data_IF_388757438024
#
_entry.id   IF_388757438024
#
_cell.length_a   1.000
_cell.length_b   1.000
_cell.length_c   1.000
_cell.angle_alpha   90.00
_cell.angle_beta   90.00
_cell.angle_gamma   90.00
#
_symmetry.space_group_name_H-M   'P 1'
#
loop_
_entity.id
_entity.type
_entity.pdbx_description
1 polymer ?
#
# COMPACT_ATOMS: atom_id res chain seq x y z
N UNK A 1 -6.26 11.89 -2.04
CA UNK A 1 -5.20 12.59 -1.34
C UNK A 1 -4.90 12.16 -0.10
N UNK A 2 -5.94 12.22 0.65
CA UNK A 2 -5.38 12.15 2.05
C UNK A 2 -5.64 10.68 2.17
N UNK A 3 -4.33 9.85 2.86
CA UNK A 3 -3.95 10.92 4.26
C UNK A 3 -2.45 11.45 3.83
N UNK A 4 -2.26 11.12 2.51
CA UNK A 4 -0.73 11.83 2.07
C UNK A 4 -1.44 13.68 2.08
N UNK A 5 -0.36 14.50 2.71
CA UNK A 5 0.08 15.86 2.43
C UNK A 5 0.12 15.93 1.08
N UNK A 6 -0.45 16.93 1.15
CA UNK A 6 -0.42 18.11 -0.26
C UNK A 6 0.26 18.99 0.16
N UNK A 7 1.96 19.47 -0.37
CA UNK A 7 2.81 20.60 -0.61
C UNK A 7 2.50 21.42 -1.97
N UNK A 8 2.85 22.68 -1.64
CA UNK A 8 2.32 23.50 -2.74
C UNK A 8 3.13 24.41 -2.92
N UNK A 9 4.10 24.83 -4.13
CA UNK A 9 4.79 25.79 -4.19
C UNK A 9 4.59 26.78 -5.71
N UNK A 10 4.63 28.06 -5.51
CA UNK A 10 4.24 28.78 -6.69
C UNK A 10 5.05 28.74 -8.29
N UNK A 11 4.41 28.77 -8.54
CA UNK A 11 5.14 28.97 -9.94
C UNK A 11 6.20 30.30 -10.06
N UNK A 12 7.78 29.45 -10.24
CA UNK A 12 8.98 30.54 -10.53
C UNK A 12 8.84 30.99 -11.85
N UNK A 13 9.77 32.00 -12.07
CA UNK A 13 9.47 32.91 -13.00
C UNK A 13 10.96 32.56 -13.88
N UNK A 14 11.83 31.73 -13.36
CA UNK A 14 13.28 31.01 -14.35
C UNK A 14 13.02 29.72 -13.74
N UNK A 15 14.02 28.29 -14.55
CA UNK A 15 13.70 26.94 -14.40
C UNK A 15 14.57 26.71 -12.79
N UNK A 16 13.74 25.21 -12.65
CA UNK A 16 14.78 24.97 -11.19
C UNK A 16 15.60 24.27 -11.86
N UNK A 17 16.37 25.03 -11.48
CA UNK A 17 17.98 24.35 -12.76
C UNK A 17 19.34 24.89 -11.16
N UNK A 18 19.90 24.38 -10.97
CA UNK A 18 21.27 24.98 -10.09
C UNK A 18 20.65 24.69 -8.48
N UNK A 19 22.11 25.15 -7.65
CA UNK A 19 21.95 25.14 -5.88
C UNK A 19 20.90 26.14 -6.03
N UNK A 20 20.85 26.90 -6.38
CA UNK A 20 20.23 28.34 -5.35
C UNK A 20 18.84 28.23 -5.89
N UNK A 21 18.48 28.20 -7.09
CA UNK A 21 16.79 28.04 -7.68
C UNK A 21 16.03 26.37 -6.48
N UNK A 22 17.37 25.07 -6.52
CA UNK A 22 17.11 24.65 -5.71
C UNK A 22 16.31 24.90 -4.02
N UNK A 23 17.63 25.53 -3.73
CA UNK A 23 17.13 26.41 -2.45
C UNK A 23 15.89 27.20 -2.49
N UNK A 24 15.84 27.96 -3.44
CA UNK A 24 14.61 28.73 -3.61
C UNK A 24 12.85 28.32 -3.57
N UNK A 25 13.06 26.78 -4.28
CA UNK A 25 11.89 26.05 -4.09
C UNK A 25 12.31 25.34 -2.80
N UNK A 26 13.05 24.98 -2.16
CA UNK A 26 13.17 24.13 -0.74
C UNK A 26 12.52 25.42 0.08
N UNK A 27 13.17 26.50 0.31
CA UNK A 27 12.30 27.02 1.27
C UNK A 27 10.98 27.47 0.82
N UNK A 28 10.55 27.65 0.06
CA UNK A 28 9.02 27.67 -0.73
C UNK A 28 8.16 26.68 -0.76
N UNK A 29 8.78 25.47 0.04
CA UNK A 29 7.84 23.94 -0.39
C UNK A 29 8.30 23.67 1.58
N UNK A 30 9.13 23.97 2.44
CA UNK A 30 9.35 23.61 3.66
C UNK A 30 9.14 24.78 4.65
N UNK A 31 9.61 25.48 4.18
CA UNK A 31 10.19 27.02 4.87
C UNK A 31 11.09 26.47 5.97
N UNK A 32 10.45 26.54 7.61
CA UNK A 32 10.73 26.42 8.74
C UNK A 32 10.99 24.73 9.01
N UNK A 33 9.97 23.90 7.96
CA UNK A 33 9.70 22.26 8.51
C UNK A 33 10.90 21.46 8.26
N UNK A 34 11.33 20.88 8.62
CA UNK A 34 11.96 19.63 8.06
C UNK A 34 11.68 18.61 7.46
N UNK A 35 11.97 18.70 6.09
CA UNK A 35 11.76 18.22 4.62
C UNK A 35 12.32 16.40 5.01
N UNK A 36 12.97 16.04 6.18
CA UNK A 36 13.03 14.78 6.65
C UNK A 36 11.74 13.71 7.25
N UNK A 37 10.78 14.90 7.69
CA UNK A 37 9.91 14.66 8.57
C UNK A 37 9.36 13.30 8.01
N UNK A 38 8.71 12.44 8.65
CA UNK A 38 7.52 11.95 8.34
C UNK A 38 6.37 11.88 7.67
N UNK A 39 6.14 12.32 6.47
CA UNK A 39 4.78 12.91 6.26
C UNK A 39 3.51 11.80 6.22
N UNK A 40 4.14 10.76 5.97
CA UNK A 40 2.76 9.74 6.61
C UNK A 40 3.44 8.50 7.08
N UNK A 41 2.94 7.82 7.84
CA UNK A 41 3.17 6.26 8.05
C UNK A 41 2.18 5.65 7.71
N UNK A 42 2.00 4.76 6.52
CA UNK A 42 1.42 3.57 5.95
C UNK A 42 0.73 2.83 6.99
N UNK A 43 -0.27 2.32 6.94
CA UNK A 43 -0.94 1.36 7.46
C UNK A 43 -0.07 -0.11 6.93
N UNK A 44 0.61 -0.86 7.75
CA UNK A 44 1.64 -2.04 7.62
C UNK A 44 0.01 -3.11 7.41
N UNK A 45 0.70 -3.80 6.24
CA UNK A 45 -0.15 -4.79 6.28
C UNK A 45 0.21 -5.84 7.63
N UNK A 46 -1.50 -6.47 8.09
CA UNK A 46 -1.89 -8.10 9.05
C UNK A 46 -1.68 -8.73 9.16
N UNK A 47 -1.63 -9.60 9.54
CA UNK A 47 -1.72 -11.21 9.31
C UNK A 47 -2.11 -11.46 10.99
N UNK A 48 -3.58 -11.70 10.92
CA UNK A 48 -4.55 -11.91 12.12
C UNK A 48 -4.86 -13.71 11.57
N UNK A 49 -4.97 -14.18 13.05
CA UNK A 49 -5.74 -15.48 13.34
C UNK A 49 -6.94 -15.74 14.13
N UNK A 50 -8.11 -16.07 13.45
CA UNK A 50 -9.29 -15.38 13.93
C UNK A 50 -10.06 -16.99 13.81
N UNK A 51 -10.97 -17.80 14.63
CA UNK A 51 -11.98 -18.68 14.31
C UNK A 51 -11.06 -19.86 13.57
N UNK A 52 -10.14 -20.28 13.60
CA UNK A 52 -9.26 -21.07 13.15
C UNK A 52 -8.75 -20.78 11.64
N UNK A 53 -8.98 -19.46 11.41
CA UNK A 53 -8.51 -18.75 9.61
C UNK A 53 -7.68 -17.79 10.11
N UNK A 54 -7.20 -17.55 9.07
CA UNK A 54 -6.42 -16.86 8.71
C UNK A 54 -6.63 -15.50 7.92
N UNK A 55 -6.31 -13.94 7.99
CA UNK A 55 -6.58 -13.30 7.47
C UNK A 55 -5.41 -12.15 7.46
N UNK A 56 -4.78 -12.14 6.06
CA UNK A 56 -4.05 -10.74 5.59
C UNK A 56 -4.90 -9.51 5.18
N UNK A 57 -4.70 -8.77 5.94
CA UNK A 57 -5.40 -7.34 5.42
C UNK A 57 -4.27 -6.29 4.66
N UNK A 58 -4.63 -5.70 3.71
CA UNK A 58 -3.78 -4.93 3.29
C UNK A 58 -4.55 -3.79 2.88
N UNK A 59 -3.66 -2.68 3.36
CA UNK A 59 -4.29 -1.53 3.15
C UNK A 59 -4.46 -1.03 1.63
N UNK A 60 -6.05 -0.59 0.96
CA UNK A 60 -5.84 -0.55 -0.11
C UNK A 60 -7.15 0.78 0.17
N UNK A 61 -6.49 1.97 0.17
CA UNK A 61 -7.19 3.50 0.20
C UNK A 61 -7.84 3.62 -1.13
N UNK A 62 -8.62 4.36 -1.49
CA UNK A 62 -9.30 4.84 -2.78
C UNK A 62 -9.53 3.01 -3.88
N UNK A 63 -9.85 2.46 -3.33
CA UNK A 63 -9.78 1.05 -4.35
C UNK A 63 -10.93 0.28 -4.57
N UNK A 64 -12.13 0.15 -5.52
CA UNK A 64 -13.21 -0.54 -5.48
C UNK A 64 -12.56 -1.98 -5.38
N UNK A 65 -13.31 -3.03 -4.79
CA UNK A 65 -13.25 -4.32 -4.86
C UNK A 65 -12.58 -5.11 -6.21
N UNK A 66 -13.46 -4.25 -7.15
CA UNK A 66 -13.86 -4.85 -8.40
C UNK A 66 -13.02 -4.65 -9.30
N UNK A 67 -12.14 -3.91 -8.83
CA UNK A 67 -10.90 -3.32 -9.25
C UNK A 67 -9.97 -4.37 -9.11
N UNK A 68 -9.92 -5.34 -8.50
CA UNK A 68 -8.65 -5.73 -7.73
C UNK A 68 -9.16 -7.26 -8.76
N UNK A 69 -7.73 -7.41 -8.91
CA UNK A 69 -7.50 -8.95 -9.66
C UNK A 69 -6.07 -9.35 -8.37
N UNK A 70 -6.73 -10.76 -7.49
CA UNK A 70 -5.92 -11.64 -7.10
C UNK A 70 -5.41 -12.75 -7.83
N UNK A 71 -3.98 -13.16 -7.95
CA UNK A 71 -3.44 -14.09 -8.46
C UNK A 71 -2.29 -15.16 -8.01
N UNK A 72 -2.52 -15.75 -7.22
CA UNK A 72 -1.24 -16.87 -6.93
C UNK A 72 -0.36 -17.04 -7.46
N UNK A 73 0.71 -16.53 -7.57
CA UNK A 73 2.13 -17.00 -8.28
C UNK A 73 2.89 -17.37 -7.38
N UNK A 74 3.90 -18.76 -7.88
CA UNK A 74 4.77 -19.64 -7.36
C UNK A 74 4.54 -19.40 -6.12
N UNK A 75 3.84 -20.49 -5.16
CA UNK A 75 3.65 -20.99 -3.52
C UNK A 75 3.56 -19.57 -2.93
N UNK A 76 4.46 -18.82 -2.72
CA UNK A 76 4.87 -17.53 -1.57
C UNK A 76 4.71 -16.40 -1.99
N UNK A 77 3.80 -16.58 -3.50
CA UNK A 77 4.03 -14.64 -3.59
C UNK A 77 2.10 -14.50 -3.79
N UNK A 78 1.73 -13.64 -3.48
CA UNK A 78 0.43 -12.74 -3.98
C UNK A 78 0.44 -11.83 -4.87
N UNK A 79 -0.17 -11.67 -5.96
CA UNK A 79 0.36 -10.74 -7.01
C UNK A 79 -1.14 -9.63 -6.55
N UNK A 80 -1.39 -8.58 -6.26
CA UNK A 80 -2.86 -7.87 -6.22
C UNK A 80 -2.48 -6.69 -7.88
N UNK A 81 -3.15 -6.60 -8.08
CA UNK A 81 -3.44 -5.67 -9.68
C UNK A 81 -4.75 -4.92 -9.20
N UNK A 82 -4.55 -3.67 -9.49
CA UNK A 82 -5.33 -2.52 -9.47
C UNK A 82 -5.56 -1.97 -10.59
N UNK A 83 -5.77 -1.90 -11.82
CA UNK A 83 -5.76 -1.04 -13.29
C UNK A 83 -4.66 -1.63 -13.58
N UNK A 84 -3.60 -0.58 -14.05
CA UNK A 84 -2.30 -0.76 -14.26
C UNK A 84 -1.28 -1.30 -13.34
N UNK A 85 -1.51 -0.93 -12.31
CA UNK A 85 -0.56 -1.01 -10.61
C UNK A 85 -0.58 -2.70 -10.51
N UNK A 86 0.52 -3.22 -9.90
CA UNK A 86 0.73 -4.57 -9.60
C UNK A 86 1.92 -4.56 -8.83
N UNK A 87 1.00 -4.80 -7.70
CA UNK A 87 2.11 -5.17 -5.89
C UNK A 87 2.18 -6.79 -6.20
N UNK A 88 3.31 -7.51 -5.94
CA UNK A 88 3.98 -8.61 -5.47
C UNK A 88 4.03 -8.69 -3.78
N UNK A 89 3.16 -9.08 -3.05
CA UNK A 89 3.62 -9.56 -1.76
C UNK A 89 4.04 -10.66 -1.60
N UNK A 90 4.96 -10.91 -0.57
CA UNK A 90 5.75 -11.98 0.10
C UNK A 90 4.65 -12.53 0.95
N UNK A 91 3.90 -13.93 0.67
CA UNK A 91 3.59 -14.30 1.71
C UNK A 91 4.00 -15.41 3.06
N UNK A 92 3.96 -14.50 4.34
CA UNK A 92 4.64 -15.66 5.40
C UNK A 92 4.36 -16.91 5.16
N UNK A 93 5.27 -17.76 5.59
CA UNK A 93 5.36 -19.14 5.57
C UNK A 93 4.04 -19.91 5.80
N UNK A 94 3.66 -19.38 6.90
CA UNK A 94 2.46 -19.83 7.11
C UNK A 94 1.23 -19.26 6.50
N UNK A 95 1.08 -18.80 5.63
CA UNK A 95 0.25 -18.10 4.49
C UNK A 95 -0.12 -18.99 3.49
N UNK A 96 1.51 -19.09 2.68
CA UNK A 96 1.68 -20.07 2.03
C UNK A 96 1.78 -20.80 1.37
N UNK A 97 1.78 -22.11 2.98
CA UNK A 97 0.76 -23.19 3.00
C UNK A 97 -0.81 -23.41 2.99
N UNK A 98 -1.47 -22.06 2.61
CA UNK A 98 -3.05 -22.13 2.79
C UNK A 98 -3.47 -21.41 1.45
N UNK A 99 -4.95 -22.13 1.63
CA UNK A 99 -6.08 -21.99 0.40
C UNK A 99 -6.64 -20.32 0.30
N UNK A 100 -6.50 -19.75 -0.56
CA UNK A 100 -7.50 -18.44 -0.06
C UNK A 100 -9.10 -18.79 -0.94
N UNK A 101 -9.75 -18.53 0.82
CA UNK A 101 -11.32 -18.73 0.67
C UNK A 101 -11.82 -17.73 -0.29
N UNK A 102 -11.84 -16.84 -0.28
CA UNK A 102 -12.46 -15.52 -0.22
C UNK A 102 -11.17 -13.85 -0.04
N UNK A 103 -11.65 -12.97 -0.69
CA UNK A 103 -11.09 -11.64 -0.44
C UNK A 103 -12.84 -10.44 -0.27
N UNK A 104 -12.72 -9.66 0.75
CA UNK A 104 -13.73 -9.16 0.95
C UNK A 104 -12.71 -7.16 0.96
N UNK A 105 -13.54 -6.34 0.77
CA UNK A 105 -13.16 -4.80 1.07
C UNK A 105 -14.16 -4.64 2.58
N UNK A 106 -13.32 -4.61 4.24
CA UNK A 106 -13.49 -3.62 4.77
C UNK A 106 -13.16 -2.03 4.98
N UNK A 107 -13.78 -1.15 4.22
CA UNK A 107 -13.50 -0.02 4.59
C UNK A 107 -11.83 -0.05 3.48
N UNK A 108 -11.42 0.54 4.00
CA UNK A 108 -9.90 1.12 3.12
C UNK A 108 -9.01 -0.30 3.33
N UNK A 109 -9.25 -1.58 3.51
CA UNK A 109 -8.39 -2.80 3.33
C UNK A 109 -9.04 -3.46 2.76
N UNK A 110 -8.29 -4.25 1.93
CA UNK A 110 -8.77 -5.60 1.47
C UNK A 110 -8.16 -6.54 2.19
N UNK A 111 -9.05 -7.50 2.73
CA UNK A 111 -8.69 -8.58 3.55
C UNK A 111 -9.23 -10.01 2.77
N UNK A 112 -7.90 -10.86 2.88
CA UNK A 112 -8.05 -12.25 2.34
C UNK A 112 -7.83 -12.83 3.39
N UNK A 113 -8.81 -13.94 3.29
CA UNK A 113 -9.24 -14.90 4.18
C UNK A 113 -8.42 -16.62 3.67
N UNK A 114 -7.98 -17.03 4.49
CA UNK A 114 -6.92 -18.20 4.46
C UNK A 114 -7.61 -19.34 4.74
N UNK A 115 -7.40 -20.52 4.96
CA UNK A 115 -7.92 -21.91 5.38
C UNK A 115 -6.79 -22.60 5.45
N UNK A 116 -6.48 -23.68 6.38
CA UNK A 116 -5.31 -25.03 6.07
C UNK A 116 -6.37 -25.56 5.18
N UNK A 117 -4.94 -26.54 4.74
CA UNK A 117 -5.53 -27.13 3.26
C UNK A 117 -5.43 -28.60 4.25
N UNK A 118 -7.02 -29.04 4.23
CA UNK A 118 -7.50 -30.38 4.89
C UNK A 118 -8.49 -30.28 6.20
N UNK A 119 -9.14 -30.90 6.51
CA UNK A 119 -10.30 -32.18 6.03
C UNK A 119 -11.23 -32.33 5.86
N UNK A 120 -11.98 -32.51 4.31
CA UNK A 120 -13.14 -33.23 4.10
C UNK A 120 -12.84 -34.47 4.00
#
# INVERSE_FOLDING_TARGET
FAPLPILTVPLFDQEVVGLDMLRRMAEAIYGEDDPTRLYYVGQAQQVLKQDGLYLLRIPLPFVHKEDIHLTRSSGDELIVRIGNHKRNILLPHVLATLEVQRATQEGDWLVITFQEEGLS
#
